data_IF_014735091811
#
_entry.id   IF_014735091811
#
_cell.length_a   1.000
_cell.length_b   1.000
_cell.length_c   1.000
_cell.angle_alpha   90.00
_cell.angle_beta   90.00
_cell.angle_gamma   90.00
#
_symmetry.space_group_name_H-M   'P 1'
#
loop_
_entity.id
_entity.type
_entity.pdbx_description
1 polymer ?
#
# COMPACT_ATOMS: atom_id res chain seq x y z
N UNK A 1 4.90 10.74 4.61
CA UNK A 1 3.96 10.44 5.07
C UNK A 1 4.04 9.41 6.28
N UNK A 2 3.44 9.79 6.97
CA UNK A 2 3.64 9.52 8.64
C UNK A 2 2.57 7.97 8.60
N UNK A 3 2.63 7.10 8.02
CA UNK A 3 1.98 5.96 7.85
C UNK A 3 1.79 5.26 8.95
N UNK A 4 2.53 5.62 10.11
CA UNK A 4 2.93 4.94 11.60
C UNK A 4 1.32 5.48 12.51
N UNK A 5 0.31 4.42 12.92
CA UNK A 5 -1.05 4.66 14.03
C UNK A 5 -0.29 5.42 14.71
N UNK A 6 0.72 5.21 15.93
CA UNK A 6 1.37 6.24 16.96
C UNK A 6 0.95 7.41 16.54
N UNK A 7 1.04 8.33 15.62
CA UNK A 7 0.70 9.56 15.30
C UNK A 7 -0.77 9.85 15.75
N UNK A 8 -1.63 8.88 15.70
CA UNK A 8 -3.28 9.04 15.66
C UNK A 8 -3.07 8.32 16.98
N UNK A 9 -2.77 7.89 18.34
CA UNK A 9 -2.94 7.45 19.81
C UNK A 9 -3.22 8.88 20.61
N UNK A 10 -3.52 8.35 21.97
CA UNK A 10 -4.18 9.19 22.71
C UNK A 10 -3.16 10.26 23.17
N UNK A 11 -1.84 10.06 22.70
CA UNK A 11 -1.18 10.84 23.21
C UNK A 11 -0.74 11.98 22.22
N UNK A 12 -0.42 11.42 21.16
CA UNK A 12 -0.26 12.56 19.50
C UNK A 12 -0.96 12.85 18.79
N UNK A 13 -2.56 12.26 19.30
CA UNK A 13 -3.23 13.01 17.78
C UNK A 13 -4.02 14.08 18.46
N UNK A 14 -3.91 14.62 17.34
CA UNK A 14 -4.19 16.35 17.40
C UNK A 14 -5.26 16.56 16.41
N UNK A 15 -6.21 17.84 16.62
CA UNK A 15 -7.69 18.37 15.83
C UNK A 15 -6.79 18.71 14.76
N UNK A 16 -5.44 18.95 14.34
CA UNK A 16 -4.78 19.55 13.15
C UNK A 16 -3.97 18.52 12.12
N UNK A 17 -4.54 17.23 12.89
CA UNK A 17 -3.60 16.02 12.18
C UNK A 17 -4.78 15.37 11.43
N UNK A 18 -4.49 14.99 9.63
CA UNK A 18 -5.15 14.41 9.14
C UNK A 18 -4.59 13.38 8.47
N UNK A 19 -4.72 11.74 8.36
CA UNK A 19 -4.39 11.02 8.32
C UNK A 19 -5.54 10.17 6.50
N UNK A 20 -5.08 11.14 5.32
CA UNK A 20 -6.28 10.87 3.73
C UNK A 20 -4.95 9.68 3.52
N UNK A 21 -3.97 9.32 4.04
CA UNK A 21 -3.43 7.40 3.38
C UNK A 21 -3.76 6.52 4.35
N UNK A 22 -4.00 5.40 3.71
CA UNK A 22 -3.51 4.47 4.84
C UNK A 22 -2.89 4.57 5.79
N UNK A 23 -3.04 3.08 7.21
CA UNK A 23 -1.64 3.39 7.86
C UNK A 23 -1.50 1.75 8.20
N UNK A 24 -0.43 2.33 9.39
CA UNK A 24 0.51 0.38 9.12
C UNK A 24 -0.68 -0.58 9.30
N UNK A 25 -1.55 -0.47 10.13
CA UNK A 25 -2.34 -1.56 10.84
C UNK A 25 -3.60 -1.83 9.77
N UNK A 26 -4.26 -0.81 9.09
CA UNK A 26 -4.79 -1.13 7.84
C UNK A 26 -3.93 -1.79 6.46
N UNK A 27 -2.46 -1.88 6.44
CA UNK A 27 -1.81 -2.41 5.72
C UNK A 27 -1.63 -3.38 5.93
N UNK A 28 -1.13 -4.15 7.54
CA UNK A 28 -0.59 -5.47 7.96
C UNK A 28 -2.55 -6.04 8.13
N UNK A 29 -3.53 -5.54 8.54
CA UNK A 29 -4.78 -6.13 8.20
C UNK A 29 -5.23 -6.68 6.81
N UNK A 30 -5.01 -5.97 6.15
CA UNK A 30 -5.18 -6.23 4.75
C UNK A 30 -4.33 -7.41 4.18
N UNK A 31 -3.43 -7.65 4.17
CA UNK A 31 -2.14 -8.79 3.95
C UNK A 31 -3.09 -10.22 4.49
N UNK A 32 -2.87 -10.00 5.82
CA UNK A 32 -4.37 -10.68 6.83
C UNK A 32 -5.08 -11.77 6.27
N UNK A 33 -5.88 -10.49 6.37
CA UNK A 33 -7.57 -11.01 5.41
C UNK A 33 -6.89 -11.53 4.02
N UNK A 34 -6.52 -11.10 3.56
CA UNK A 34 -6.25 -11.69 2.27
C UNK A 34 -5.70 -12.67 2.35
N UNK A 35 -4.55 -13.58 2.95
CA UNK A 35 -3.90 -14.88 2.62
C UNK A 35 -5.00 -15.37 4.00
N UNK A 36 -5.95 -15.42 4.64
CA UNK A 36 -6.48 -16.13 5.37
C UNK A 36 -7.75 -16.28 5.09
N UNK A 37 -8.51 -15.69 4.36
CA UNK A 37 -10.23 -15.52 3.63
C UNK A 37 -10.00 -15.78 2.16
N UNK A 38 -9.05 -14.83 1.93
CA UNK A 38 -9.16 -14.91 -0.13
C UNK A 38 -8.26 -16.37 -0.62
N UNK A 39 -6.96 -16.31 -0.11
CA UNK A 39 -5.85 -16.84 -1.07
C UNK A 39 -5.48 -18.64 -0.27
N UNK A 40 -5.34 -18.49 1.02
CA UNK A 40 -5.83 -19.40 1.71
C UNK A 40 -4.20 -20.68 1.15
N UNK A 41 -3.20 -20.24 0.87
CA UNK A 41 -2.64 -21.49 0.29
C UNK A 41 -1.40 -21.30 1.14
N UNK A 42 -0.48 -20.64 1.37
CA UNK A 42 0.36 -20.51 2.23
C UNK A 42 -0.05 -19.99 3.87
N UNK A 43 0.76 -20.64 4.95
CA UNK A 43 -0.11 -20.88 6.19
C UNK A 43 1.27 -20.18 7.40
N UNK A 44 2.96 -20.65 6.38
CA UNK A 44 3.88 -20.37 7.17
C UNK A 44 4.67 -18.63 6.50
N UNK A 45 4.72 -18.04 7.41
CA UNK A 45 4.88 -16.83 7.41
C UNK A 45 6.19 -16.29 8.16
N UNK A 46 7.22 -15.18 7.53
CA UNK A 46 8.28 -14.81 8.31
C UNK A 46 8.52 -13.49 8.40
N UNK A 47 8.18 -11.99 9.09
CA UNK A 47 8.46 -10.63 8.86
C UNK A 47 10.37 -10.43 9.12
N UNK A 48 10.40 -9.36 7.81
CA UNK A 48 11.36 -8.55 8.21
C UNK A 48 10.98 -7.82 7.84
N UNK A 49 11.60 -6.78 8.86
CA UNK A 49 11.42 -5.08 8.36
C UNK A 49 12.72 -4.38 8.76
N UNK A 50 12.73 -2.87 8.39
CA UNK A 50 13.71 -1.73 9.09
C UNK A 50 12.99 -1.82 10.83
N UNK A 51 14.46 -1.45 11.46
CA UNK A 51 14.61 -1.39 12.84
C UNK A 51 13.68 0.25 13.42
N UNK A 52 12.87 0.92 12.94
CA UNK A 52 12.46 1.95 13.13
C UNK A 52 10.88 1.77 13.47
N UNK A 53 10.23 2.80 14.29
CA UNK A 53 9.28 2.77 14.61
C UNK A 53 7.63 2.28 13.42
N UNK A 54 8.25 2.12 12.16
CA UNK A 54 7.23 2.06 10.93
C UNK A 54 7.32 0.29 10.62
N UNK A 55 8.50 -0.42 10.56
CA UNK A 55 8.80 -1.37 10.32
C UNK A 55 8.14 -2.41 11.78
N UNK A 56 7.95 -1.70 12.90
CA UNK A 56 7.49 -2.59 14.12
C UNK A 56 6.38 -2.52 13.91
N UNK A 57 5.73 -1.10 13.61
CA UNK A 57 4.13 -1.23 13.77
C UNK A 57 3.40 -2.04 12.52
N UNK A 58 4.06 -1.64 10.85
CA UNK A 58 3.25 -2.78 9.81
C UNK A 58 3.69 -4.31 10.81
N UNK A 59 4.93 -4.74 11.68
CA UNK A 59 4.44 -6.00 11.77
C UNK A 59 3.72 -6.15 12.77
N UNK A 60 3.20 -5.14 13.67
CA UNK A 60 2.41 -5.67 14.77
C UNK A 60 0.92 -5.46 13.82
N UNK A 61 0.49 -4.84 12.77
CA UNK A 61 -0.78 -4.91 12.42
C UNK A 61 -0.61 -6.03 11.66
N UNK A 62 0.16 -6.87 11.09
CA UNK A 62 0.24 -8.34 10.09
C UNK A 62 -0.25 -9.32 11.44
N UNK A 63 0.56 -9.30 12.32
CA UNK A 63 0.31 -9.89 13.36
C UNK A 63 -1.21 -10.38 14.24
N UNK A 64 -1.49 -8.86 14.09
CA UNK A 64 -2.69 -8.51 14.28
C UNK A 64 -4.34 -9.66 13.48
N UNK A 65 -3.66 -8.85 12.01
CA UNK A 65 -4.37 -9.53 10.54
C UNK A 65 -4.28 -11.08 10.90
N UNK A 66 -3.21 -11.74 11.22
CA UNK A 66 -3.16 -13.01 10.88
C UNK A 66 -4.23 -13.45 12.42
N UNK A 67 -3.74 -13.25 13.17
CA UNK A 67 -4.97 -13.29 14.51
C UNK A 67 -6.24 -13.61 14.23
N UNK A 68 -6.59 -12.77 13.88
CA UNK A 68 -8.29 -12.13 13.44
C UNK A 68 -8.59 -12.76 12.28
N UNK A 69 -7.90 -13.03 11.24
CA UNK A 69 -8.39 -13.46 9.76
C UNK A 69 -7.88 -15.12 9.74
N UNK A 70 -6.87 -15.60 10.16
CA UNK A 70 -5.74 -16.94 10.10
C UNK A 70 -5.65 -17.36 11.27
N UNK A 71 -5.74 -17.51 12.03
CA UNK A 71 -4.99 -18.38 13.98
C UNK A 71 -4.32 -19.52 13.15
N UNK A 72 -4.62 -19.69 12.15
CA UNK A 72 -3.92 -21.72 11.58
C UNK A 72 -2.56 -20.86 10.86
N UNK A 73 -2.65 -19.97 11.00
CA UNK A 73 -1.58 -19.40 10.37
C UNK A 73 -0.35 -19.47 11.24
N UNK A 74 1.48 -19.87 10.74
CA UNK A 74 2.39 -19.58 11.25
C UNK A 74 3.50 -19.08 11.46
N UNK A 75 3.61 -17.96 12.42
CA UNK A 75 4.90 -17.00 12.40
C UNK A 75 6.07 -17.74 12.79
N UNK A 76 6.93 -17.99 11.74
CA UNK A 76 8.49 -18.89 12.04
C UNK A 76 9.38 -17.90 12.58
N UNK A 77 9.29 -16.57 12.41
CA UNK A 77 10.28 -15.65 12.94
C UNK A 77 10.16 -13.97 12.78
N UNK A 78 10.70 -13.03 13.17
CA UNK A 78 10.16 -11.88 12.86
C UNK A 78 11.72 -11.19 13.39
N UNK A 79 12.22 -10.36 12.44
CA UNK A 79 13.60 -9.91 12.44
C UNK A 79 13.11 -8.54 12.00
N UNK A 80 14.86 -7.76 12.78
CA UNK A 80 14.28 -6.50 12.11
C UNK A 80 16.24 -6.01 11.40
N UNK A 81 16.42 -5.45 10.80
CA UNK A 81 17.40 -4.88 9.98
C UNK A 81 17.47 -3.08 10.46
N UNK A 82 18.70 -2.65 10.79
CA UNK A 82 19.02 -0.85 10.20
C UNK A 82 18.96 -0.69 9.54
N UNK A 83 18.55 0.63 9.19
CA UNK A 83 18.42 1.63 7.78
C UNK A 83 19.60 1.51 6.93
N UNK A 84 19.47 1.27 5.94
CA UNK A 84 20.30 1.27 5.05
C UNK A 84 21.45 0.20 4.97
N UNK A 85 21.06 -1.10 5.02
CA UNK A 85 21.35 -2.68 5.36
C UNK A 85 21.69 -2.38 3.59
N UNK A 86 23.10 -2.82 3.47
CA UNK A 86 23.41 -3.57 2.06
C UNK A 86 24.06 -4.83 2.32
N UNK A 87 23.40 -5.97 3.21
CA UNK A 87 23.83 -7.41 3.40
C UNK A 87 22.99 -7.85 3.89
N UNK A 88 21.93 -8.41 3.27
CA UNK A 88 20.86 -9.04 3.64
C UNK A 88 20.83 -10.71 3.56
N UNK A 89 21.79 -11.01 3.31
CA UNK A 89 22.23 -12.59 3.09
C UNK A 89 22.32 -13.31 4.65
N UNK A 90 22.36 -12.64 5.90
CA UNK A 90 22.13 -13.72 6.91
C UNK A 90 20.50 -13.71 7.07
N UNK A 91 19.77 -12.69 6.85
CA UNK A 91 18.52 -12.39 7.37
C UNK A 91 17.83 -13.97 6.48
N UNK A 92 18.17 -13.84 5.04
CA UNK A 92 17.77 -14.58 4.23
C UNK A 92 18.49 -16.07 4.23
N UNK A 93 19.12 -16.27 4.59
CA UNK A 93 19.63 -17.79 5.24
C UNK A 93 18.95 -18.12 6.34
N UNK A 94 18.71 -16.96 7.13
CA UNK A 94 17.42 -17.14 8.26
C UNK A 94 16.15 -18.09 7.68
N UNK A 95 15.58 -16.98 7.04
CA UNK A 95 14.44 -17.15 6.53
C UNK A 95 14.21 -18.46 5.73
N UNK A 96 15.25 -18.29 4.66
CA UNK A 96 15.48 -20.31 4.48
C UNK A 96 15.27 -21.14 4.93
N UNK A 97 15.96 -21.14 6.05
CA UNK A 97 16.01 -22.12 7.16
C UNK A 97 14.93 -22.62 7.82
N UNK A 98 13.85 -21.03 8.08
CA UNK A 98 13.04 -21.67 8.79
C UNK A 98 11.99 -22.13 7.90
N UNK A 99 12.10 -22.17 6.85
CA UNK A 99 10.41 -23.26 5.84
C UNK A 99 9.45 -22.06 5.63
N UNK A 100 9.63 -20.69 5.77
CA UNK A 100 8.67 -20.22 5.58
C UNK A 100 7.95 -20.09 4.12
N UNK A 101 6.78 -19.68 3.93
CA UNK A 101 6.34 -20.09 2.42
C UNK A 101 6.14 -18.43 2.07
N UNK A 102 6.43 -17.54 2.97
CA UNK A 102 5.61 -15.99 2.55
C UNK A 102 6.80 -15.08 3.40
N UNK A 103 7.23 -14.44 2.67
CA UNK A 103 8.20 -12.88 3.46
C UNK A 103 7.28 -11.67 3.60
N UNK A 104 6.66 -11.40 5.02
CA UNK A 104 5.99 -9.82 5.13
C UNK A 104 6.99 -9.05 5.32
N UNK A 105 6.90 -7.87 4.06
CA UNK A 105 8.14 -6.81 4.63
C UNK A 105 7.25 -5.57 4.35
N UNK A 106 7.48 -4.52 5.13
CA UNK A 106 7.62 -2.50 4.80
C UNK A 106 8.57 -2.56 4.29
N UNK A 107 9.42 -2.84 4.04
CA UNK A 107 11.17 -2.27 3.30
C UNK A 107 11.08 -1.08 2.00
N UNK A 108 11.10 -0.14 2.71
CA UNK A 108 10.94 0.77 1.64
C UNK A 108 12.75 0.97 0.94
N UNK A 109 12.64 1.69 -0.38
CA UNK A 109 14.10 2.23 -0.76
C UNK A 109 15.00 2.63 -0.33
N UNK A 110 16.31 2.15 -0.02
CA UNK A 110 17.11 1.40 -1.07
C UNK A 110 16.62 -0.13 -0.04
N UNK A 111 16.66 0.01 1.01
CA UNK A 111 16.60 -1.61 1.61
C UNK A 111 15.45 -2.69 0.87
N UNK A 112 14.20 -2.08 0.32
CA UNK A 112 13.45 -2.93 -0.24
C UNK A 112 14.20 -3.76 -1.53
N UNK A 113 14.68 -3.15 -1.99
CA UNK A 113 15.48 -2.92 -3.20
C UNK A 113 16.70 -4.32 -2.88
N UNK A 114 17.22 -3.95 -2.33
CA UNK A 114 18.51 -4.59 -2.19
C UNK A 114 18.25 -5.87 -1.68
N UNK A 115 17.19 -6.03 -0.78
CA UNK A 115 16.76 -7.56 0.00
C UNK A 115 15.89 -8.37 -1.04
N UNK A 116 15.09 -7.63 -1.81
CA UNK A 116 14.90 -8.39 -3.24
C UNK A 116 16.11 -8.90 -4.12
N UNK A 117 16.76 -8.01 -4.99
CA UNK A 117 17.82 -8.25 -5.33
C UNK A 117 18.65 -9.73 -4.93
N UNK A 118 18.86 -9.75 -3.82
CA UNK A 118 19.64 -10.72 -3.03
C UNK A 118 19.20 -11.73 -2.84
N UNK A 119 17.69 -11.81 -2.74
CA UNK A 119 17.45 -13.05 -2.22
C UNK A 119 17.16 -13.39 -3.79
N UNK A 120 17.07 -12.76 -4.79
CA UNK A 120 16.46 -13.42 -6.16
C UNK A 120 17.99 -13.80 -6.24
N UNK A 121 19.13 -13.36 -6.17
CA UNK A 121 20.61 -14.12 -6.46
C UNK A 121 21.02 -14.98 -5.79
N UNK A 122 20.42 -15.59 -4.33
CA UNK A 122 20.42 -16.18 -3.59
C UNK A 122 19.46 -17.76 -4.00
N UNK A 123 18.82 -17.43 -5.33
CA UNK A 123 18.20 -18.16 -5.76
C UNK A 123 16.74 -18.62 -4.32
N UNK A 124 16.62 -17.45 -3.84
CA UNK A 124 15.13 -17.39 -2.95
C UNK A 124 14.35 -17.01 -4.10
N UNK A 125 13.04 -18.09 -3.94
CA UNK A 125 11.82 -17.60 -5.09
C UNK A 125 10.76 -17.11 -4.11
N UNK A 126 10.52 -17.50 -3.11
CA UNK A 126 9.73 -17.16 -1.76
C UNK A 126 8.89 -15.82 -2.15
N UNK A 127 7.63 -16.11 -2.51
CA UNK A 127 6.86 -14.43 -2.75
C UNK A 127 6.98 -13.92 -1.45
N UNK A 128 6.76 -12.48 -1.87
CA UNK A 128 6.77 -11.51 -0.55
C UNK A 128 5.87 -10.85 -0.68
N UNK A 129 4.80 -10.49 0.28
CA UNK A 129 3.77 -10.09 0.89
C UNK A 129 4.41 -8.11 1.06
N UNK A 130 4.15 -7.33 0.55
CA UNK A 130 4.91 -6.26 0.72
C UNK A 130 4.31 -5.18 0.65
N UNK A 131 4.63 -4.14 0.70
CA UNK A 131 4.36 -2.55 0.80
C UNK A 131 5.10 -1.67 -0.32
N UNK A 132 6.53 -2.07 -0.89
CA UNK A 132 7.22 -1.03 -1.75
C UNK A 132 7.93 -1.91 -2.56
N UNK A 133 7.62 -3.15 -3.04
CA UNK A 133 8.45 -3.48 -3.83
C UNK A 133 7.32 -3.22 -4.69
N UNK A 134 7.56 -2.06 -5.73
CA UNK A 134 6.16 -1.28 -6.74
C UNK A 134 7.24 -0.81 -7.45
N UNK A 135 8.43 -0.29 -6.86
CA UNK A 135 9.42 0.69 -7.96
C UNK A 135 9.79 0.38 -9.33
N UNK A 136 9.29 0.96 -10.52
CA UNK A 136 9.64 0.07 -11.74
C UNK A 136 11.45 -0.35 -12.39
N UNK A 137 11.88 0.48 -11.69
CA UNK A 137 13.48 1.00 -12.07
C UNK A 137 13.89 -0.35 -11.75
N UNK A 138 14.11 -0.58 -10.34
CA UNK A 138 14.31 -1.56 -9.31
C UNK A 138 13.77 -2.87 -9.48
N UNK A 139 12.15 -3.19 -10.28
CA UNK A 139 11.16 -5.02 -10.84
C UNK A 139 12.12 -4.58 -11.82
N UNK A 140 12.55 -4.05 -13.16
CA UNK A 140 13.52 -4.04 -14.10
C UNK A 140 14.93 -4.86 -13.59
N UNK A 141 15.16 -4.49 -12.54
CA UNK A 141 16.50 -5.09 -12.75
C UNK A 141 17.08 -7.05 -12.16
N UNK A 142 15.83 -7.33 -11.77
CA UNK A 142 15.31 -8.39 -11.13
C UNK A 142 14.61 -9.30 -12.27
N UNK A 143 13.95 -8.45 -13.26
CA UNK A 143 13.25 -9.39 -14.61
C UNK A 143 12.18 -9.50 -14.13
N UNK A 144 11.31 -9.95 -14.74
CA UNK A 144 9.83 -11.07 -15.09
C UNK A 144 9.73 -12.26 -13.74
N UNK A 145 11.22 -12.61 -13.79
CA UNK A 145 11.35 -14.03 -13.13
C UNK A 145 11.61 -13.66 -11.54
N UNK A 146 12.21 -12.30 -11.50
CA UNK A 146 12.66 -11.90 -10.15
C UNK A 146 10.90 -11.10 -9.13
N UNK A 147 10.44 -11.27 -9.90
CA UNK A 147 9.29 -10.87 -9.76
C UNK A 147 7.62 -10.67 -9.80
N UNK A 148 7.75 -11.76 -10.61
CA UNK A 148 6.99 -13.21 -10.48
C UNK A 148 6.57 -12.98 -9.24
N UNK A 149 5.51 -13.45 -8.60
CA UNK A 149 4.57 -13.59 -7.53
C UNK A 149 4.60 -12.88 -6.13
N UNK A 150 5.06 -11.65 -6.76
CA UNK A 150 5.10 -10.67 -5.50
C UNK A 150 3.28 -10.52 -5.34
N UNK A 151 3.03 -10.32 -3.89
CA UNK A 151 2.26 -9.91 -3.95
C UNK A 151 1.64 -8.28 -2.76
N UNK A 152 1.18 -7.29 -3.38
CA UNK A 152 1.44 -5.94 -3.09
C UNK A 152 0.38 -5.31 -2.79
N UNK A 153 0.55 -4.71 -1.46
CA UNK A 153 -1.03 -4.31 -0.67
C UNK A 153 -0.84 -2.63 -1.03
N UNK A 154 -1.78 -2.48 -1.82
CA UNK A 154 -2.12 -0.80 -2.76
C UNK A 154 -3.65 -0.29 -1.94
N UNK A 155 -3.04 1.24 -2.18
CA UNK A 155 -3.81 2.40 -1.63
C UNK A 155 -4.43 2.89 -3.21
N UNK A 156 -4.38 2.40 -4.19
CA UNK A 156 -4.55 2.72 -5.52
C UNK A 156 -5.35 1.76 -6.18
N UNK A 157 -5.08 0.48 -5.87
CA UNK A 157 -5.78 -0.71 -6.92
C UNK A 157 -7.01 -0.32 -7.41
N UNK A 158 -7.27 -1.30 -8.66
CA UNK A 158 -8.62 -1.51 -8.51
C UNK A 158 -8.92 -2.85 -9.21
N UNK A 159 -10.04 -3.46 -8.84
CA UNK A 159 -10.62 -4.71 -8.62
C UNK A 159 -11.32 -4.95 -10.13
N UNK A 160 -11.10 -5.32 -11.24
CA UNK A 160 -11.41 -5.88 -12.66
C UNK A 160 -11.25 -4.91 -13.72
N UNK A 161 -10.20 -5.02 -13.40
CA UNK A 161 -9.38 -3.68 -14.47
C UNK A 161 -9.12 -2.07 -13.86
N UNK A 162 -8.03 -1.82 -14.52
CA UNK A 162 -7.42 0.14 -13.99
C UNK A 162 -8.37 1.17 -14.48
N UNK A 163 -8.76 0.80 -16.23
CA UNK A 163 -9.62 1.51 -16.63
C UNK A 163 -10.71 1.39 -17.27
N UNK A 164 -11.80 1.92 -16.33
CA UNK A 164 -13.27 1.41 -16.20
C UNK A 164 -14.22 2.35 -17.12
N UNK A 165 -13.66 3.63 -16.78
CA UNK A 165 -14.32 4.34 -17.39
C UNK A 165 -13.55 5.76 -19.04
N UNK A 166 -14.15 6.22 -19.46
CA UNK A 166 -13.48 6.97 -20.97
C UNK A 166 -13.01 8.19 -20.08
N UNK A 167 -13.04 8.39 -18.96
CA UNK A 167 -12.27 9.75 -18.47
C UNK A 167 -11.33 9.24 -17.69
N UNK A 168 -11.46 7.80 -17.16
CA UNK A 168 -9.88 7.20 -16.96
C UNK A 168 -8.90 6.98 -18.16
N UNK A 169 -9.35 6.46 -18.71
CA UNK A 169 -8.49 6.74 -20.43
C UNK A 169 -7.72 7.72 -20.84
N UNK A 170 -8.85 8.53 -20.93
CA UNK A 170 -8.22 9.73 -21.20
C UNK A 170 -6.73 10.88 -20.12
N UNK A 171 -7.67 10.61 -19.02
CA UNK A 171 -6.62 11.12 -18.06
C UNK A 171 -5.16 10.05 -18.10
N UNK A 172 -5.38 8.69 -18.05
CA UNK A 172 -4.02 8.01 -18.66
C UNK A 172 -3.09 7.97 -19.56
N UNK A 173 -3.90 8.43 -20.63
CA UNK A 173 -2.92 9.04 -22.07
C UNK A 173 -2.70 10.54 -21.72
N UNK A 174 -2.97 11.13 -21.14
CA UNK A 174 -2.47 12.65 -20.98
C UNK A 174 -1.33 12.90 -20.45
N UNK A 175 -1.18 11.81 -19.11
CA UNK A 175 -0.30 11.29 -18.29
C UNK A 175 0.73 10.91 -19.07
N UNK A 176 0.50 9.97 -19.46
CA UNK A 176 1.65 9.16 -20.45
C UNK A 176 2.21 9.98 -21.81
N UNK A 177 1.23 10.62 -22.31
CA UNK A 177 1.93 11.82 -23.16
C UNK A 177 2.68 13.02 -22.64
N UNK A 178 2.55 13.11 -21.19
CA UNK A 178 3.41 14.25 -20.82
C UNK A 178 4.32 13.63 -20.76
N UNK A 179 4.79 12.92 -19.69
CA UNK A 179 6.35 11.48 -19.47
C UNK A 179 6.57 11.41 -20.40
N UNK A 180 6.02 11.40 -22.13
CA UNK A 180 6.93 10.78 -23.27
C UNK A 180 7.63 11.93 -24.00
N UNK A 181 6.81 12.99 -23.63
CA UNK A 181 6.70 14.51 -24.79
C UNK A 181 7.08 15.30 -23.80
N UNK A 182 6.97 15.94 -22.87
CA UNK A 182 7.57 17.32 -22.07
C UNK A 182 8.27 17.20 -20.48
N UNK A 183 8.03 15.93 -19.46
CA UNK A 183 9.34 15.84 -18.98
C UNK A 183 10.77 15.45 -18.69
N UNK A 184 11.72 15.91 -18.11
CA UNK A 184 12.69 16.08 -17.97
C UNK A 184 13.26 15.79 -16.95
N UNK A 185 14.59 15.02 -16.73
CA UNK A 185 14.96 14.79 -15.39
C UNK A 185 14.87 15.73 -14.38
N UNK A 186 14.69 15.00 -13.13
CA UNK A 186 14.27 13.24 -12.77
C UNK A 186 13.34 12.51 -13.07
N UNK A 187 12.23 13.41 -13.72
CA UNK A 187 10.96 12.57 -13.82
C UNK A 187 10.40 12.09 -15.47
N UNK A 188 11.41 12.21 -16.02
CA UNK A 188 11.21 10.80 -17.13
C UNK A 188 11.55 9.44 -16.99
N UNK A 189 12.20 9.20 -15.65
CA UNK A 189 12.19 7.92 -15.48
C UNK A 189 11.01 6.90 -15.59
N UNK A 190 11.24 5.72 -15.61
CA UNK A 190 10.14 4.56 -15.74
C UNK A 190 9.03 4.70 -14.26
N UNK A 191 9.68 4.76 -13.12
CA UNK A 191 8.64 5.51 -12.19
C UNK A 191 7.57 6.35 -12.30
N UNK A 192 7.61 6.76 -13.37
CA UNK A 192 6.38 8.14 -13.58
C UNK A 192 6.01 7.88 -15.04
N UNK A 193 5.89 6.81 -15.25
CA UNK A 193 5.13 6.21 -16.60
C UNK A 193 3.76 5.72 -16.84
N UNK A 194 3.34 5.37 -15.61
CA UNK A 194 2.18 5.03 -15.24
C UNK A 194 0.93 6.04 -14.08
N UNK A 195 1.87 6.74 -13.56
CA UNK A 195 1.07 7.76 -12.54
C UNK A 195 -0.08 7.18 -11.78
N UNK A 196 0.16 5.70 -11.38
CA UNK A 196 -0.85 5.16 -10.84
C UNK A 196 0.04 4.74 -9.35
N UNK A 197 -0.49 3.88 -8.69
CA UNK A 197 -0.16 3.01 -7.68
C UNK A 197 0.00 4.39 -6.27
N UNK A 198 1.10 4.67 -5.57
CA UNK A 198 1.57 5.40 -4.35
C UNK A 198 1.34 7.08 -4.73
N UNK A 199 1.99 6.80 -6.29
CA UNK A 199 2.01 8.65 -7.02
C UNK A 199 0.41 8.72 -7.03
N UNK A 200 -0.41 8.12 -7.61
CA UNK A 200 -1.65 8.20 -8.17
C UNK A 200 -2.22 8.83 -6.87
N UNK A 201 -2.04 7.69 -5.79
CA UNK A 201 -2.88 8.14 -4.49
C UNK A 201 -2.59 9.25 -3.81
N UNK A 202 -1.28 9.60 -3.55
CA UNK A 202 -0.63 11.00 -2.96
C UNK A 202 -1.13 12.17 -4.20
N UNK A 203 -1.37 12.50 -4.84
CA UNK A 203 -1.92 13.20 -6.22
C UNK A 203 -3.30 13.18 -5.56
N UNK A 204 -3.92 11.86 -6.40
CA UNK A 204 -5.62 12.81 -5.29
C UNK A 204 -5.78 12.45 -3.83
N UNK A 205 -5.06 12.43 -3.24
CA UNK A 205 -5.36 12.63 -1.93
C UNK A 205 -5.03 14.71 -1.45
N UNK A 206 -3.89 14.70 -2.24
CA UNK A 206 -3.46 16.77 -2.82
C UNK A 206 -4.73 17.09 -3.10
N UNK A 207 -5.60 16.86 -4.17
CA UNK A 207 -6.72 17.08 -5.26
C UNK A 207 -7.94 17.24 -3.76
N UNK A 208 -7.93 15.83 -2.89
CA UNK A 208 -9.17 16.14 -1.99
C UNK A 208 -8.94 17.21 -1.00
N UNK A 209 -7.61 17.94 -0.21
CA UNK A 209 -7.24 18.64 0.49
C UNK A 209 -7.79 20.22 -0.40
N UNK A 210 -7.25 20.57 -1.49
CA UNK A 210 -7.54 21.29 -2.64
C UNK A 210 -9.08 21.65 -2.68
N UNK A 211 -9.56 20.70 -2.60
CA UNK A 211 -11.84 20.76 -2.93
C UNK A 211 -11.75 21.06 -1.34
N UNK A 212 -11.40 20.95 -0.43
CA UNK A 212 -12.02 20.86 1.03
C UNK A 212 -11.63 22.42 0.84
N UNK A 213 -10.20 22.82 0.44
CA UNK A 213 -9.83 24.43 0.99
C UNK A 213 -11.07 25.63 0.62
N UNK A 214 -11.27 24.75 -1.21
CA UNK A 214 -12.23 25.38 -2.38
C UNK A 214 -13.49 25.21 -1.58
N UNK A 215 -13.77 24.60 -0.95
CA UNK A 215 -15.45 24.42 -0.47
C UNK A 215 -15.19 25.50 0.85
N UNK A 216 -14.34 25.54 1.82
CA UNK A 216 -14.10 26.06 2.69
C UNK A 216 -14.34 27.23 2.71
N UNK A 217 -14.14 28.45 1.40
CA UNK A 217 -13.79 29.29 1.09
C UNK A 217 -12.45 30.05 1.91
N UNK A 218 -11.50 29.27 2.28
CA UNK A 218 -10.87 29.82 3.19
C UNK A 218 -9.83 28.88 3.47
N UNK A 219 -8.06 29.61 3.89
CA UNK A 219 -7.68 28.70 4.87
C UNK A 219 -7.19 28.44 6.30
N UNK A 220 -8.35 28.93 6.86
CA UNK A 220 -8.16 29.06 8.61
C UNK A 220 -8.84 27.48 8.39
N UNK A 221 -7.44 27.11 9.48
CA UNK A 221 -7.53 25.42 9.94
C UNK A 221 -8.78 24.68 10.47
N UNK A 222 -9.76 25.78 10.98
CA UNK A 222 -11.31 25.66 11.87
C UNK A 222 -12.31 25.45 10.74
N UNK A 223 -11.85 26.33 9.84
CA UNK A 223 -13.17 25.97 8.69
C UNK A 223 -12.81 24.93 7.86
N UNK A 224 -11.60 25.08 7.27
CA UNK A 224 -11.20 23.76 6.71
C UNK A 224 -11.31 22.20 7.29
N UNK A 225 -11.30 21.88 8.92
CA UNK A 225 -11.16 20.98 9.75
C UNK A 225 -13.12 20.75 9.65
N UNK A 226 -13.61 21.28 9.54
CA UNK A 226 -15.57 21.37 9.66
C UNK A 226 -15.81 21.05 8.46
N UNK A 227 -15.26 21.35 7.48
CA UNK A 227 -15.44 20.79 5.82
C UNK A 227 -14.75 19.39 5.73
N UNK A 228 -14.02 19.13 6.21
CA UNK A 228 -13.03 17.51 5.89
C UNK A 228 -13.34 16.78 7.39
N UNK A 229 -14.12 16.88 8.03
CA UNK A 229 -14.70 16.08 9.15
C UNK A 229 -15.95 15.03 8.40
N UNK A 230 -15.96 13.95 8.46
CA UNK A 230 -17.10 12.97 7.70
C UNK A 230 -17.14 13.56 6.16
N UNK A 231 -15.96 13.85 5.33
CA UNK A 231 -16.43 14.44 4.10
C UNK A 231 -15.78 13.22 3.33
N UNK A 232 -16.18 13.20 1.85
CA UNK A 232 -15.74 12.26 0.90
C UNK A 232 -15.79 12.20 -0.19
N UNK A 233 -14.32 11.82 -0.59
CA UNK A 233 -14.16 12.35 -2.17
C UNK A 233 -13.66 11.03 -3.12
N UNK A 234 -14.12 11.29 -3.84
CA UNK A 234 -14.23 9.87 -5.65
C UNK A 234 -12.51 10.21 -5.99
N UNK A 235 -11.57 9.53 -5.85
CA UNK A 235 -10.73 9.46 -6.94
C UNK A 235 -10.87 9.20 -8.35
N UNK A 236 -9.39 9.48 -8.98
CA UNK A 236 -9.90 9.07 -10.28
C UNK A 236 -10.37 7.63 -10.97
N UNK A 237 -9.30 6.78 -9.82
CA UNK A 237 -9.24 5.49 -10.12
C UNK A 237 -11.22 4.75 -9.80
N UNK A 238 -12.10 5.87 -9.22
CA UNK A 238 -13.00 5.52 -8.51
C UNK A 238 -13.43 4.72 -7.21
N UNK A 239 -12.11 4.90 -6.45
CA UNK A 239 -12.74 4.47 -5.26
C UNK A 239 -12.97 5.92 -4.51
N UNK A 240 -13.76 5.72 -3.53
CA UNK A 240 -14.64 6.38 -2.35
C UNK A 240 -13.41 6.42 -1.30
N UNK A 241 -13.23 7.51 -1.34
CA UNK A 241 -12.67 7.64 0.68
C UNK A 241 -13.35 8.23 1.37
N UNK A 242 -13.49 8.33 3.12
CA UNK A 242 -14.30 9.15 3.78
C UNK A 242 -13.22 9.52 4.80
N UNK A 243 -13.22 10.61 5.59
CA UNK A 243 -12.36 11.04 6.68
C UNK A 243 -12.93 11.17 8.18
N UNK A 244 -12.89 9.77 8.45
CA UNK A 244 -13.12 9.53 10.10
C UNK A 244 -13.28 11.21 10.71
N UNK A 245 -13.95 11.39 11.21
CA UNK A 245 -14.20 12.37 11.63
C UNK A 245 -13.62 13.09 13.57
N UNK A 246 -13.79 11.41 13.72
CA UNK A 246 -13.50 11.55 15.59
C UNK A 246 -11.61 11.26 15.61
N UNK A 247 -10.85 10.63 14.57
CA UNK A 247 -9.34 10.28 14.58
C UNK A 247 -9.23 10.62 13.81
N UNK A 248 -9.56 11.41 12.39
CA UNK A 248 -8.85 11.65 11.48
C UNK A 248 -8.33 10.45 10.65
N UNK A 249 -8.70 9.63 10.77
CA UNK A 249 -8.29 8.39 9.73
C UNK A 249 -9.33 8.39 8.05
N UNK A 250 -8.71 8.29 7.45
CA UNK A 250 -9.14 7.61 6.32
C UNK A 250 -10.25 6.53 6.21
N UNK A 251 -10.96 6.38 5.55
CA UNK A 251 -11.93 5.10 5.80
C UNK A 251 -12.12 4.70 4.38
N UNK A 252 -11.06 3.87 3.71
CA UNK A 252 -10.85 3.18 2.11
C UNK A 252 -10.71 1.45 2.60
N UNK A 253 -11.34 1.37 1.20
CA UNK A 253 -10.94 -0.42 0.52
C UNK A 253 -9.30 -0.34 0.45
N UNK A 254 -8.84 -1.07 1.00
CA UNK A 254 -7.40 -1.69 0.55
C UNK A 254 -7.47 -2.46 -1.19
N UNK A 255 -6.42 -2.50 -1.93
CA UNK A 255 -6.00 -3.90 -2.71
C UNK A 255 -4.94 -4.50 -2.29
N UNK A 256 -5.08 -6.08 -2.69
CA UNK A 256 -3.93 -6.68 -2.80
C UNK A 256 -3.67 -7.27 -4.20
N UNK A 257 -2.48 -7.06 -4.89
CA UNK A 257 -2.06 -7.00 -5.99
C UNK A 257 -1.34 -8.51 -5.93
N UNK A 258 -1.43 -9.53 -7.13
CA UNK A 258 -0.31 -10.47 -7.58
C UNK A 258 0.04 -9.74 -8.92
N UNK A 259 1.72 -9.87 -8.66
CA UNK A 259 2.64 -9.90 -9.88
C UNK A 259 2.75 -10.89 -11.16
N UNK A 260 2.46 -10.76 -11.78
CA UNK A 260 2.11 -11.43 -13.14
C UNK A 260 2.83 -10.94 -14.05
N UNK A 261 3.63 -12.20 -15.29
CA UNK A 261 4.53 -11.59 -16.48
C UNK A 261 3.02 -10.61 -17.44
N UNK A 262 3.82 -10.10 -17.83
CA UNK A 262 3.74 -9.27 -18.86
C UNK A 262 1.98 -9.52 -19.84
N UNK A 263 2.45 -10.91 -20.23
CA UNK A 263 0.90 -11.82 -21.05
C UNK A 263 0.11 -11.89 -19.90
N UNK A 264 0.12 -11.41 -18.64
CA UNK A 264 -0.86 -11.81 -17.83
C UNK A 264 -1.52 -10.19 -17.15
N UNK A 265 -0.78 -9.71 -17.58
CA UNK A 265 -1.25 -8.08 -17.10
C UNK A 265 -2.24 -7.73 -17.50
N UNK A 266 -2.93 -7.94 -19.07
CA UNK A 266 -3.85 -7.79 -19.77
C UNK A 266 -5.39 -7.40 -18.65
N UNK A 267 -4.95 -8.38 -17.80
CA UNK A 267 -6.54 -8.47 -16.71
C UNK A 267 -6.67 -7.08 -15.86
N UNK A 268 -5.39 -6.06 -15.49
CA UNK A 268 -5.28 -4.95 -14.79
C UNK A 268 -5.44 -3.66 -15.51
N UNK A 269 -3.98 -3.86 -16.46
CA UNK A 269 -4.20 -2.86 -17.82
C UNK A 269 -5.05 -3.26 -19.05
N UNK A 270 -6.39 -2.91 -18.73
CA UNK A 270 -7.43 -3.50 -19.61
C UNK A 270 -7.70 -2.46 -20.75
N UNK A 271 -6.33 -1.79 -21.18
CA UNK A 271 -6.30 -1.34 -22.51
C UNK A 271 -5.14 -1.61 -23.69
N UNK A 272 -5.13 -0.86 -24.64
CA UNK A 272 -3.67 -1.07 -25.41
C UNK A 272 -2.63 -0.63 -25.27
N UNK A 273 -1.21 -1.30 -24.37
CA UNK A 273 -0.77 -2.58 -25.11
C UNK A 273 -1.31 -3.59 -24.27
N UNK A 274 -2.40 -3.61 -22.98
CA UNK A 274 -2.33 -4.50 -22.38
C UNK A 274 -1.29 -5.01 -21.32
N UNK A 275 -0.36 -4.12 -20.33
CA UNK A 275 1.02 -4.68 -19.91
C UNK A 275 0.94 -3.16 -18.90
N UNK A 276 1.25 -3.01 -18.30
CA UNK A 276 2.16 -1.80 -17.20
C UNK A 276 3.51 -2.11 -18.18
N UNK A 277 4.55 -3.21 -17.47
CA UNK A 277 5.56 -2.98 -18.32
C UNK A 277 6.10 -4.74 -18.64
N UNK A 278 6.87 -4.64 -19.49
CA UNK A 278 7.39 -5.99 -20.23
C UNK A 278 8.34 -6.15 -20.03
N UNK A 279 9.43 -5.13 -19.17
CA UNK A 279 10.54 -6.00 -18.78
C UNK A 279 10.37 -6.67 -17.30
N UNK A 280 9.22 -6.53 -16.69
CA UNK A 280 9.32 -7.48 -15.40
C UNK A 280 7.68 -7.32 -14.85
N UNK A 281 7.41 -8.39 -14.28
CA UNK A 281 5.88 -8.86 -13.88
C UNK A 281 5.58 -7.74 -12.58
N UNK A 282 4.35 -7.07 -13.29
CA UNK A 282 3.38 -6.05 -12.74
C UNK A 282 2.11 -6.42 -12.08
N UNK A 283 1.42 -5.82 -11.57
CA UNK A 283 -0.11 -5.84 -11.12
C UNK A 283 -0.45 -6.78 -12.05
N UNK A 284 -1.12 -8.10 -11.57
CA UNK A 284 -2.02 -8.59 -12.39
C UNK A 284 -3.56 -8.51 -11.61
N UNK A 285 -4.28 -9.59 -11.00
CA UNK A 285 -5.36 -9.61 -10.29
C UNK A 285 -5.08 -8.74 -9.11
N UNK A 286 -6.52 -8.14 -9.17
CA UNK A 286 -6.11 -7.21 -7.54
C UNK A 286 -7.82 -7.52 -7.17
N UNK A 287 -7.35 -7.41 -5.80
CA UNK A 287 -8.69 -8.31 -5.04
C UNK A 287 -8.58 -6.64 -3.81
N UNK A 288 -10.06 -6.68 -4.15
CA UNK A 288 -10.54 -5.50 -2.87
C UNK A 288 -10.56 -5.94 -1.61
N UNK A 289 -10.12 -5.36 -0.81
CA UNK A 289 -10.40 -5.35 0.86
C UNK A 289 -10.94 -4.66 1.31
N UNK A 290 -12.30 -4.96 1.77
CA UNK A 290 -13.21 -3.60 2.66
C UNK A 290 -12.87 -3.34 3.43
N UNK A 291 -13.01 -1.54 3.60
CA UNK A 291 -13.01 -1.16 4.96
C UNK A 291 -13.06 -1.30 6.20
N UNK A 292 -13.63 -2.16 6.01
CA UNK A 292 -14.51 -3.18 7.17
C UNK A 292 -13.45 -3.70 7.99
N UNK A 293 -12.54 -4.46 7.46
CA UNK A 293 -11.73 -5.66 7.67
C UNK A 293 -10.22 -5.10 7.82
N UNK A 294 -9.56 -3.68 7.29
CA UNK A 294 -8.70 -3.32 7.64
C UNK A 294 -8.91 -1.81 8.35
N UNK A 295 -9.61 -1.26 8.34
CA UNK A 295 -9.79 0.43 9.24
C UNK A 295 -9.58 0.15 10.47
N UNK A 296 -8.73 0.47 11.15
CA UNK A 296 -8.02 0.16 12.67
C UNK A 296 -9.31 0.71 14.03
N UNK A 297 -9.48 -0.13 14.87
CA UNK A 297 -10.87 0.10 15.54
C UNK A 297 -10.46 1.59 15.99
N UNK A 298 -11.60 1.64 16.09
CA UNK A 298 -11.65 3.36 16.68
C UNK A 298 -11.13 2.81 18.27
N UNK A 299 -10.03 3.99 18.69
CA UNK A 299 -9.63 4.03 19.52
C UNK A 299 -10.82 5.04 20.25
N UNK A 300 -11.92 4.36 21.43
CA UNK A 300 -12.85 4.91 22.16
C UNK A 300 -12.30 6.18 23.39
N UNK A 301 -10.45 5.52 23.79
CA UNK A 301 -10.02 6.53 24.91
C UNK A 301 -9.66 7.95 24.14
N UNK A 302 -9.56 8.32 23.14
CA UNK A 302 -9.61 9.44 22.29
C UNK A 302 -10.88 10.08 22.76
N UNK A 303 -10.62 11.28 23.27
CA UNK A 303 -11.79 12.50 23.91
C UNK A 303 -13.15 12.18 22.96
N UNK A 304 -12.17 12.55 21.51
CA UNK A 304 -13.41 12.92 20.82
C UNK A 304 -13.97 11.64 19.82
N UNK A 305 -13.88 10.43 20.33
CA UNK A 305 -14.26 9.01 19.81
C UNK A 305 -15.19 8.35 20.87
N UNK A 306 -15.36 9.29 22.16
CA UNK A 306 -15.50 8.53 23.26
C UNK A 306 -17.18 7.94 23.30
N UNK A 307 -18.18 8.72 22.34
CA UNK A 307 -19.38 8.52 22.13
C UNK A 307 -19.50 8.28 20.86
N UNK A 308 -18.75 8.36 19.99
CA UNK A 308 -18.82 7.24 18.22
C UNK A 308 -19.44 6.53 18.18
N UNK A 309 -20.32 6.03 16.92
CA UNK A 309 -20.29 4.57 16.45
C UNK A 309 -18.83 4.01 15.33
N UNK A 310 -18.56 3.07 15.48
CA UNK A 310 -17.58 2.58 15.01
C UNK A 310 -17.18 3.15 13.42
N UNK A 311 -17.86 3.99 12.70
CA UNK A 311 -18.15 4.58 12.06
C UNK A 311 -17.65 6.54 11.87
N UNK A 312 -17.66 6.67 13.30
CA UNK A 312 -17.36 7.95 14.39
C UNK A 312 -18.36 8.87 13.74
N UNK A 313 -19.64 8.60 13.50
CA UNK A 313 -20.53 8.95 13.80
C UNK A 313 -21.57 9.07 15.48
#
# INVERSE_FOLDING_TARGET
SALSDELYDTTNCSRYSFMSSFSTEQIGRAIGFYYGKIRKKEKKFYILGQDYLFGHSLADGFKKGLKEYYPEATLLGEDYHPLFMKDFAPYLQKIKASGAEVIFTGDWIPDAENLLVQARQMGIKLPFANLFLDEPNMLHRVGVDGTTGLVHVSQYGAEGGAFKTPGQIKAYKAWNTLWKTKWGPPYNTRLYEHGTGNIGSYIQQTYWLLSVIERAGSTDPEKIIKVWENDSYQLLNGKVLTMRSCDHKAIQDLHVEEYVPPAKQRESFNIPPYFWYEGTSSVGPSVAIPARYVLPKMDKSLARCKDKSEAGE
#
